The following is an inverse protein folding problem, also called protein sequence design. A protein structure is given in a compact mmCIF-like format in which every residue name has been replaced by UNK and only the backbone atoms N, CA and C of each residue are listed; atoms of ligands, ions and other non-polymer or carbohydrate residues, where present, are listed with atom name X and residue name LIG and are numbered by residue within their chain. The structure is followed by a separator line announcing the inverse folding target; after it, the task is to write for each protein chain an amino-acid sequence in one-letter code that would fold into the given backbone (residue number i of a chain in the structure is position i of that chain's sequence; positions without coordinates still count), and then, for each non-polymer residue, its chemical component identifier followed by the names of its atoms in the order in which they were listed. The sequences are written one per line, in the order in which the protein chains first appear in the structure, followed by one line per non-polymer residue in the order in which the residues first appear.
data_IF_814227444133
#
_entry.id   IF_814227444133
#
_cell.length_a   1.000
_cell.length_b   1.000
_cell.length_c   1.000
_cell.angle_alpha   90.00
_cell.angle_beta   90.00
_cell.angle_gamma   90.00
#
_symmetry.space_group_name_H-M   'P 1'
#
loop_
_entity.id
_entity.type
_entity.pdbx_description
1 polymer ?
#
# COMPACT_ATOMS: atom_id res chain seq x y z
N UNK A 1 10.25 25.98 -9.41
CA UNK A 1 10.82 24.78 -9.04
C UNK A 1 8.96 24.29 -8.64
N UNK A 2 8.39 23.33 -9.96
CA UNK A 2 7.11 23.29 -9.93
C UNK A 2 6.60 22.56 -9.17
N UNK A 3 5.20 22.55 -8.73
CA UNK A 3 4.26 22.74 -7.80
C UNK A 3 3.81 21.02 -7.99
N UNK A 4 4.83 19.92 -7.58
CA UNK A 4 4.50 18.03 -7.40
C UNK A 4 3.42 18.62 -6.53
N UNK A 5 2.05 17.48 -7.51
CA UNK A 5 1.11 17.53 -6.73
C UNK A 5 1.73 16.87 -5.01
N UNK A 6 2.56 15.94 -5.28
CA UNK A 6 3.12 15.55 -3.89
C UNK A 6 3.79 16.67 -3.25
N UNK A 7 4.09 17.92 -3.46
CA UNK A 7 5.07 19.03 -3.23
C UNK A 7 3.55 19.48 -2.19
N UNK A 8 2.44 19.80 -2.94
CA UNK A 8 1.56 20.58 -2.74
C UNK A 8 0.72 19.56 -1.14
N UNK A 9 0.64 18.13 -1.54
CA UNK A 9 0.32 17.25 -0.50
C UNK A 9 1.29 17.59 0.95
N UNK A 10 2.28 17.75 0.72
CA UNK A 10 3.45 18.15 1.45
C UNK A 10 3.15 19.22 2.73
N UNK A 11 2.79 19.99 1.89
CA UNK A 11 2.13 21.37 2.71
C UNK A 11 0.97 21.75 3.43
N UNK A 12 0.16 20.63 2.79
CA UNK A 12 -0.88 20.32 3.47
C UNK A 12 -0.91 19.58 4.75
N UNK A 13 -0.11 19.22 4.68
CA UNK A 13 0.18 17.93 6.11
C UNK A 13 -0.18 16.50 6.28
N UNK A 14 0.17 16.14 7.16
CA UNK A 14 -0.53 14.42 7.46
C UNK A 14 -1.84 14.20 7.37
N UNK A 15 -2.56 14.86 8.02
CA UNK A 15 -4.29 15.10 7.88
C UNK A 15 -4.80 14.59 7.23
N UNK A 16 -4.15 15.74 5.71
CA UNK A 16 -4.63 15.86 4.54
C UNK A 16 -4.49 14.13 3.28
N UNK A 17 -3.35 13.58 3.84
CA UNK A 17 -3.12 12.74 3.05
C UNK A 17 -3.51 11.47 4.04
N UNK A 18 -4.21 11.30 5.15
CA UNK A 18 -4.42 10.68 6.01
C UNK A 18 -6.17 10.55 5.94
N UNK A 19 -6.95 11.55 5.16
CA UNK A 19 -7.91 11.59 4.59
C UNK A 19 -8.30 11.62 3.43
N UNK A 20 -6.84 11.74 2.23
CA UNK A 20 -7.09 10.79 1.01
C UNK A 20 -6.78 9.06 0.96
N UNK A 21 -6.00 8.70 1.99
CA UNK A 21 -5.77 7.22 2.04
C UNK A 21 -6.86 6.73 2.46
N UNK A 22 -8.17 7.67 3.60
CA UNK A 22 -8.84 6.80 3.56
C UNK A 22 -9.94 6.59 2.85
N UNK A 23 -10.38 8.02 2.24
CA UNK A 23 -11.18 7.56 0.64
C UNK A 23 -10.90 6.81 -0.50
N UNK A 24 -9.27 6.86 -0.37
CA UNK A 24 -9.59 5.79 -1.79
C UNK A 24 -9.31 4.45 -1.27
N UNK A 25 -9.28 3.98 -0.03
CA UNK A 25 -9.61 2.84 0.70
C UNK A 25 -10.99 2.37 0.58
N UNK A 26 -11.71 3.46 0.86
CA UNK A 26 -13.28 3.03 0.52
C UNK A 26 -13.63 3.08 -1.04
N UNK A 27 -13.26 4.11 -1.72
CA UNK A 27 -13.59 4.07 -3.22
C UNK A 27 -12.90 2.60 -3.88
N UNK A 28 -11.63 1.74 -3.70
CA UNK A 28 -11.28 0.47 -3.84
C UNK A 28 -12.38 -0.74 -3.10
N UNK A 29 -12.84 -0.32 -2.39
CA UNK A 29 -14.13 -1.30 -1.87
C UNK A 29 -15.10 -1.25 -2.54
N UNK A 30 -15.78 -0.18 -3.08
CA UNK A 30 -16.54 0.05 -3.49
C UNK A 30 -16.76 -0.16 -5.08
N UNK A 31 -15.44 -0.24 -5.69
CA UNK A 31 -15.02 -0.46 -7.22
C UNK A 31 -14.87 -1.91 -7.21
N UNK A 32 -14.18 -2.37 -6.36
CA UNK A 32 -14.24 -3.96 -6.09
C UNK A 32 -15.45 -4.89 -6.31
N UNK A 33 -16.59 -4.40 -5.13
CA UNK A 33 -17.82 -4.77 -5.36
C UNK A 33 -18.33 -4.38 -6.37
N UNK A 34 -18.56 -3.20 -7.24
CA UNK A 34 -19.23 -3.41 -8.41
C UNK A 34 -18.54 -3.90 -10.11
N UNK A 35 -16.84 -4.12 -9.88
CA UNK A 35 -16.79 -5.18 -10.30
C UNK A 35 -17.04 -6.55 -10.53
N UNK A 36 -17.28 -7.38 -9.23
CA UNK A 36 -18.13 -8.53 -8.88
C UNK A 36 -19.06 -8.78 -9.37
N UNK A 37 -20.02 -7.46 -9.22
CA UNK A 37 -21.33 -7.66 -10.04
C UNK A 37 -21.31 -7.11 -11.44
N UNK A 38 -20.58 -7.14 -12.43
CA UNK A 38 -19.63 -7.28 -13.53
C UNK A 38 -19.98 -5.44 -13.98
N UNK A 39 -19.46 -4.99 -12.99
CA UNK A 39 -18.86 -3.47 -13.56
C UNK A 39 -17.25 -3.49 -14.12
N UNK A 40 -17.30 -1.89 -14.60
CA UNK A 40 -15.92 -2.05 -15.31
C UNK A 40 -14.57 -2.16 -14.21
N UNK A 41 -13.67 -3.00 -14.59
CA UNK A 41 -12.24 -3.37 -13.80
C UNK A 41 -11.33 -2.64 -13.86
N UNK A 42 -11.42 -1.57 -14.96
CA UNK A 42 -10.42 -0.20 -15.08
C UNK A 42 -11.08 0.67 -13.51
N UNK A 43 -12.09 0.69 -13.47
CA UNK A 43 -12.36 1.40 -12.06
C UNK A 43 -11.57 1.03 -10.56
N UNK A 44 -11.69 -0.36 -10.50
CA UNK A 44 -10.91 -1.11 -9.34
C UNK A 44 -9.23 -0.59 -9.31
N UNK A 45 -8.69 -0.96 -10.86
CA UNK A 45 -7.59 -0.75 -10.66
C UNK A 45 -7.18 0.47 -10.87
N UNK A 46 -7.73 1.56 -11.06
CA UNK A 46 -7.57 2.90 -10.75
C UNK A 46 -7.35 3.17 -9.92
N UNK A 47 -8.34 3.00 -8.42
CA UNK A 47 -8.44 3.66 -7.28
C UNK A 47 -7.65 2.69 -6.32
N UNK A 48 -7.11 1.16 -6.95
CA UNK A 48 -6.16 0.65 -5.87
C UNK A 48 -4.86 0.97 -6.04
N UNK A 49 -4.66 1.93 -7.24
CA UNK A 49 -3.20 2.37 -7.84
C UNK A 49 -3.32 3.72 -6.99
N UNK A 50 -4.45 4.48 -6.84
CA UNK A 50 -4.65 5.93 -5.98
C UNK A 50 -4.45 5.19 -4.33
N UNK A 51 -4.47 4.31 -3.91
CA UNK A 51 -4.44 3.78 -2.64
C UNK A 51 -3.48 3.62 -2.32
N UNK A 52 -2.49 3.36 -3.42
CA UNK A 52 -1.33 2.26 -3.06
C UNK A 52 -0.19 4.27 -3.28
N UNK A 53 -0.51 4.83 -4.03
CA UNK A 53 0.21 6.34 -4.24
C UNK A 53 0.05 7.11 -2.77
N UNK A 54 -1.13 7.62 -2.43
CA UNK A 54 -1.60 7.89 -1.16
C UNK A 54 -1.00 7.04 0.13
N UNK A 55 -0.55 5.75 0.08
CA UNK A 55 0.07 5.00 0.98
C UNK A 55 0.91 5.20 1.13
N UNK A 56 2.33 5.01 -0.26
CA UNK A 56 3.64 5.72 -0.50
C UNK A 56 3.91 6.86 0.08
N UNK A 57 3.14 7.95 -0.16
CA UNK A 57 3.13 9.22 0.06
C UNK A 57 3.54 9.49 1.79
N UNK A 58 2.51 9.07 2.12
CA UNK A 58 2.05 8.92 3.75
C UNK A 58 3.28 8.12 4.49
N UNK A 59 3.95 7.00 3.83
CA UNK A 59 4.87 6.36 4.57
C UNK A 59 6.36 6.94 4.50
N UNK A 60 6.33 7.74 2.98
CA UNK A 60 7.32 9.05 3.02
C UNK A 60 7.37 9.96 3.96
N UNK A 61 6.23 10.90 3.86
CA UNK A 61 5.80 11.56 5.18
C UNK A 61 6.37 11.33 6.53
N UNK A 62 6.38 10.14 6.63
CA UNK A 62 6.33 9.76 8.37
C UNK A 62 7.92 9.05 8.37
N UNK A 63 8.78 9.64 7.47
CA UNK A 63 10.32 8.42 7.17
C UNK A 63 10.68 7.32 7.26
N UNK A 64 9.23 6.61 7.23
CA UNK A 64 9.23 5.58 6.49
C UNK A 64 9.53 4.92 5.19
N UNK A 65 10.37 4.14 5.09
CA UNK A 65 10.71 3.56 3.81
C UNK A 65 9.52 2.32 3.15
N UNK A 66 9.38 2.44 1.83
CA UNK A 66 8.20 1.28 1.55
C UNK A 66 9.10 0.01 1.34
N UNK A 67 10.35 -0.10 1.50
CA UNK A 67 10.91 -1.51 1.79
C UNK A 67 10.28 -1.57 3.26
N UNK A 68 10.47 -1.47 3.81
CA UNK A 68 10.10 -1.46 5.65
C UNK A 68 8.61 -2.53 5.48
N UNK A 69 7.55 -2.19 4.57
CA UNK A 69 6.49 -2.84 4.39
C UNK A 69 6.51 -3.84 4.16
N UNK A 70 7.12 -3.61 2.89
CA UNK A 70 7.92 -4.77 2.25
C UNK A 70 8.94 -5.94 2.71
N UNK A 71 9.37 -5.95 3.85
CA UNK A 71 9.91 -6.76 4.76
C UNK A 71 9.05 -7.20 5.91
N UNK A 72 8.27 -6.16 6.10
CA UNK A 72 7.32 -6.78 6.91
C UNK A 72 6.36 -8.39 6.05
N UNK A 73 6.00 -8.00 4.63
CA UNK A 73 5.08 -8.32 3.82
C UNK A 73 6.15 -9.72 3.75
N UNK A 74 7.74 -9.79 3.97
CA UNK A 74 8.33 -10.95 3.41
C UNK A 74 8.29 -11.70 4.81
N UNK A 75 8.36 -11.50 5.94
CA UNK A 75 8.36 -12.11 6.93
C UNK A 75 7.30 -12.48 7.44
N UNK A 76 5.92 -12.03 7.18
CA UNK A 76 4.53 -12.67 6.90
C UNK A 76 4.24 -13.53 5.99
N UNK A 77 4.89 -13.56 5.22
CA UNK A 77 4.60 -14.48 3.88
C UNK A 77 5.39 -15.88 4.03
N UNK A 78 6.44 -16.07 4.93
CA UNK A 78 7.27 -16.89 4.98
C UNK A 78 7.75 -17.43 3.56
N UNK A 79 8.87 -16.46 3.47
CA UNK A 79 10.56 -17.30 3.32
C UNK A 79 10.82 -17.93 4.70
N UNK A 80 10.03 -17.59 5.97
CA UNK A 80 10.31 -18.83 6.71
C UNK A 80 9.80 -19.67 6.50
N UNK A 81 9.26 -20.75 5.55
CA UNK A 81 8.79 -21.57 5.29
C UNK A 81 10.39 -22.46 4.87
N UNK A 82 10.98 -21.58 4.18
CA UNK A 82 12.99 -22.51 3.46
C UNK A 82 13.52 -22.13 4.99
N UNK A 83 13.51 -20.73 5.19
CA UNK A 83 14.57 -21.16 6.81
C UNK A 83 14.03 -22.11 7.87
N UNK A 84 12.53 -22.50 8.02
CA UNK A 84 11.99 -23.12 9.22
C UNK A 84 12.57 -24.82 8.54
N UNK A 85 12.32 -25.09 7.64
CA UNK A 85 13.06 -26.12 6.78
C UNK A 85 14.57 -26.28 6.94
N UNK A 86 15.28 -25.79 6.77
CA UNK A 86 16.68 -25.61 7.04
C UNK A 86 16.84 -25.79 8.41
N UNK A 87 16.23 -24.77 8.82
CA UNK A 87 16.41 -25.18 10.86
C UNK A 87 16.38 -26.49 11.09
N UNK A 88 15.13 -26.95 10.53
CA UNK A 88 14.72 -28.87 10.97
C UNK A 88 15.46 -29.66 10.42
N UNK A 89 16.41 -29.35 9.38
CA UNK A 89 17.40 -30.34 8.94
C UNK A 89 18.55 -30.47 9.20
N UNK A 90 19.12 -29.05 9.80
CA UNK A 90 20.09 -29.18 10.65
C UNK A 90 20.35 -29.27 11.73
N UNK A 91 19.32 -29.42 12.19
CA UNK A 91 19.46 -29.96 13.84
C UNK A 91 19.20 -31.36 14.41
N UNK A 92 19.91 -32.60 13.05
CA UNK A 92 19.48 -34.36 13.07
C UNK A 92 20.98 -34.47 12.99
#
# INVERSE_FOLDING_TARGET
PGSSYVASLYHKGLNKILEKVGEEAVETILAARDTEAGGDPAKLVYETADLWFHTLVMLTRLDISPQQVLDELERRFGLSGMEEKQRRNSGD
#
